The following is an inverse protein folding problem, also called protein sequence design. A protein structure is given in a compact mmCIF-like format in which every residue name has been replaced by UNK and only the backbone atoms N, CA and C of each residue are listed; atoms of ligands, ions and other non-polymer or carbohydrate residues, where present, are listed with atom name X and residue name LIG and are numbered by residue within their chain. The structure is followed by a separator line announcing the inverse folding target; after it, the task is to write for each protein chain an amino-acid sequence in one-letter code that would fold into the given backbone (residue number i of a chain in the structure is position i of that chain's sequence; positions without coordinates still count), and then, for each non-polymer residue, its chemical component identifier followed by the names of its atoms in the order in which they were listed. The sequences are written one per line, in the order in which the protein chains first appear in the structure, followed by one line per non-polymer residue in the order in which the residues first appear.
data_IF_711691457550
#
_entry.id   IF_711691457550
#
_cell.length_a   1.000
_cell.length_b   1.000
_cell.length_c   1.000
_cell.angle_alpha   90.00
_cell.angle_beta   90.00
_cell.angle_gamma   90.00
#
_symmetry.space_group_name_H-M   'P 1'
#
loop_
_entity.id
_entity.type
_entity.pdbx_description
1 polymer ?
#
# COMPACT_ATOMS: atom_id res chain seq x y z
N UNK A 1 -5.10 4.83 12.56
CA UNK A 1 -4.46 5.41 11.45
C UNK A 1 -2.70 4.73 11.75
N UNK A 2 -1.97 3.93 11.37
CA UNK A 2 -0.26 4.20 11.93
C UNK A 2 0.26 5.49 11.95
N UNK A 3 1.08 5.65 13.05
CA UNK A 3 2.17 7.18 12.93
C UNK A 3 3.05 7.07 11.95
N UNK A 4 3.05 8.14 11.44
CA UNK A 4 3.98 8.56 10.21
C UNK A 4 5.39 7.89 10.33
N UNK A 5 6.02 7.84 11.36
CA UNK A 5 7.37 6.67 11.67
C UNK A 5 7.42 5.41 12.20
N UNK A 6 6.49 4.88 12.10
CA UNK A 6 5.91 3.61 12.76
C UNK A 6 6.47 2.25 12.29
N UNK A 7 7.35 2.71 11.12
CA UNK A 7 8.37 1.83 10.61
C UNK A 7 9.47 2.51 10.42
N UNK A 8 9.94 3.53 10.93
CA UNK A 8 10.90 4.17 11.39
C UNK A 8 11.76 3.38 11.38
N UNK A 9 13.13 2.51 11.24
CA UNK A 9 14.64 1.84 11.21
C UNK A 9 13.67 0.55 11.61
N UNK A 10 13.04 0.04 10.74
CA UNK A 10 12.53 -1.58 10.40
C UNK A 10 12.94 -1.94 9.09
N UNK A 11 13.81 -2.21 9.43
CA UNK A 11 14.66 -3.27 7.72
C UNK A 11 14.20 -4.56 7.65
N UNK A 12 13.78 -5.42 8.39
CA UNK A 12 14.06 -7.21 7.87
C UNK A 12 12.02 -7.46 7.65
N UNK A 13 10.95 -6.61 8.29
CA UNK A 13 9.93 -6.63 7.96
C UNK A 13 9.07 -7.67 6.65
N UNK A 14 8.92 -8.94 6.98
CA UNK A 14 8.57 -9.85 5.65
C UNK A 14 7.06 -10.00 5.58
N UNK A 15 6.39 -9.95 7.14
CA UNK A 15 5.10 -10.26 7.39
C UNK A 15 4.40 -9.30 7.74
N UNK A 16 3.10 -8.74 7.47
CA UNK A 16 2.24 -8.06 8.30
C UNK A 16 1.06 -8.19 8.14
N UNK A 17 0.27 -8.55 9.03
CA UNK A 17 -1.09 -8.96 9.81
C UNK A 17 -1.96 -7.82 9.68
N UNK A 18 -2.93 -6.84 8.85
CA UNK A 18 -3.13 -5.61 9.34
C UNK A 18 -4.97 -5.62 8.74
N UNK A 19 -5.46 -6.96 8.82
CA UNK A 19 -6.91 -7.34 8.94
C UNK A 19 -7.92 -6.68 10.10
N UNK A 20 -9.45 -6.60 9.59
CA UNK A 20 -10.40 -7.02 10.78
C UNK A 20 -9.83 -4.80 11.82
N UNK A 21 -9.59 -4.10 10.88
CA UNK A 21 -9.15 -2.75 11.51
C UNK A 21 -9.92 -1.68 10.98
N UNK A 22 -9.50 -0.72 11.35
CA UNK A 22 -10.36 0.77 10.66
C UNK A 22 -8.99 1.57 9.54
N UNK A 23 -8.04 0.89 9.19
CA UNK A 23 -7.61 1.73 8.30
C UNK A 23 -8.23 2.25 7.47
N UNK A 24 -7.75 3.61 6.92
CA UNK A 24 -8.28 4.52 5.35
C UNK A 24 -6.97 3.69 4.37
N UNK A 25 -5.92 4.12 5.18
CA UNK A 25 -4.16 3.77 4.47
C UNK A 25 -3.26 3.57 5.43
N UNK A 26 -2.06 3.18 4.36
CA UNK A 26 -0.71 2.94 5.23
C UNK A 26 0.00 3.56 5.39
N UNK A 27 1.04 3.88 6.07
CA UNK A 27 1.74 5.17 5.69
C UNK A 27 2.91 4.76 4.84
N UNK A 28 3.41 6.41 4.70
CA UNK A 28 3.70 6.44 2.91
C UNK A 28 5.39 5.46 2.94
N UNK A 29 5.97 5.31 4.25
CA UNK A 29 7.05 4.66 4.24
C UNK A 29 6.92 2.82 4.30
N UNK A 30 5.68 2.73 4.43
CA UNK A 30 5.44 1.44 4.73
C UNK A 30 6.82 0.51 3.90
N UNK A 31 7.18 -0.58 4.26
CA UNK A 31 8.09 -1.33 3.70
C UNK A 31 8.01 -2.19 2.56
N UNK A 32 7.53 -2.08 1.64
CA UNK A 32 7.00 -2.94 0.51
C UNK A 32 7.57 -3.94 -0.28
N UNK A 33 9.17 -3.12 0.26
CA UNK A 33 10.54 -3.78 -1.01
C UNK A 33 10.84 -5.11 0.01
N UNK A 34 10.02 -5.29 1.22
CA UNK A 34 10.76 -6.98 1.81
C UNK A 34 9.38 -7.42 2.28
N UNK A 35 8.38 -6.92 1.82
CA UNK A 35 7.33 -8.31 2.13
C UNK A 35 6.99 -8.92 1.20
N UNK A 36 6.65 -9.89 2.09
CA UNK A 36 6.49 -11.37 1.46
C UNK A 36 5.16 -11.48 1.55
N UNK A 37 4.50 -11.48 2.44
CA UNK A 37 3.06 -11.50 3.43
C UNK A 37 2.60 -10.41 3.37
N UNK A 38 1.10 -10.40 2.99
CA UNK A 38 0.49 -8.89 4.02
C UNK A 38 -1.13 -9.28 3.34
N UNK A 39 -1.45 -9.40 5.11
CA UNK A 39 -2.91 -9.11 4.82
C UNK A 39 -3.59 -7.93 5.27
N UNK A 40 -4.44 -7.40 4.20
CA UNK A 40 -5.33 -6.26 4.46
C UNK A 40 -6.30 -6.27 4.28
N UNK A 41 -7.33 -7.20 5.18
CA UNK A 41 -9.17 -8.25 4.36
C UNK A 41 -9.45 -7.04 5.50
N UNK A 42 -10.69 -6.94 5.09
CA UNK A 42 -11.93 -5.90 6.47
C UNK A 42 -11.21 -5.06 6.71
N UNK A 43 -10.74 -4.51 5.80
CA UNK A 43 -10.63 -2.43 6.35
C UNK A 43 -10.90 -1.47 4.98
N UNK A 44 -11.30 -0.24 6.13
CA UNK A 44 -12.13 0.75 5.17
C UNK A 44 -11.59 1.46 3.99
N UNK A 45 -10.53 1.27 3.49
CA UNK A 45 -9.97 1.41 2.12
C UNK A 45 -10.07 2.70 1.54
N UNK A 46 -9.30 3.72 1.46
CA UNK A 46 -9.02 4.94 0.76
C UNK A 46 -8.99 4.83 -0.77
N UNK A 47 -9.24 4.72 -1.76
CA UNK A 47 -8.76 4.61 -2.76
C UNK A 47 -8.44 5.88 -3.56
N UNK A 48 -7.19 6.77 -3.25
CA UNK A 48 -6.53 7.30 -3.59
C UNK A 48 -4.98 7.29 -3.70
N UNK A 49 -4.42 8.36 -4.60
CA UNK A 49 -3.28 8.11 -5.28
C UNK A 49 -1.82 7.42 -3.81
N UNK A 50 -2.20 7.96 -2.73
CA UNK A 50 -1.81 7.28 -1.27
C UNK A 50 -1.38 5.88 -1.76
N UNK A 51 -2.36 5.53 -1.88
CA UNK A 51 -2.74 3.44 -2.06
C UNK A 51 -2.39 3.10 -2.78
N UNK A 52 -1.34 3.71 -4.36
CA UNK A 52 -0.95 3.72 -5.40
C UNK A 52 0.45 2.45 -5.26
N UNK A 53 1.38 2.78 -3.73
CA UNK A 53 2.07 1.31 -3.54
C UNK A 53 1.47 0.30 -3.24
N UNK A 54 0.59 0.64 -2.39
CA UNK A 54 -0.32 -1.02 -2.02
C UNK A 54 -1.01 -1.96 -3.13
N UNK A 55 -1.70 -1.39 -3.78
CA UNK A 55 -1.56 -1.58 -5.57
C UNK A 55 -0.45 -2.10 -6.20
N UNK A 56 0.58 -1.56 -6.46
CA UNK A 56 1.82 -1.95 -6.95
C UNK A 56 1.96 -3.11 -6.62
N UNK A 57 1.84 -3.29 -4.82
CA UNK A 57 2.94 -4.50 -4.40
C UNK A 57 1.35 -6.00 -4.23
N UNK A 58 0.22 -5.12 -4.46
CA UNK A 58 -0.61 -6.52 -4.84
C UNK A 58 -0.88 -6.80 -6.39
N UNK A 59 -0.73 -5.79 -7.63
CA UNK A 59 0.04 -6.58 -8.82
C UNK A 59 0.99 -7.46 -8.90
N UNK A 60 2.23 -7.32 -8.33
CA UNK A 60 3.14 -8.05 -8.14
C UNK A 60 3.34 -9.10 -7.74
N UNK A 61 2.47 -9.30 -6.38
CA UNK A 61 2.27 -10.88 -5.59
C UNK A 61 0.51 -11.12 -6.28
N UNK A 62 0.96 -12.69 -6.38
CA UNK A 62 -0.17 -13.47 -6.53
C UNK A 62 -1.40 -13.48 -5.74
N UNK A 63 -1.12 -12.40 -4.68
CA UNK A 63 -2.07 -12.21 -4.05
C UNK A 63 -3.50 -12.26 -4.17
N UNK A 64 -4.27 -13.17 -3.46
CA UNK A 64 -5.82 -13.18 -3.74
C UNK A 64 -6.15 -12.03 -3.34
N UNK A 65 -5.41 -10.91 -2.60
CA UNK A 65 -6.31 -9.74 -1.70
C UNK A 65 -7.83 -9.31 -2.48
N UNK A 66 -8.85 -9.96 -2.29
CA UNK A 66 -10.14 -9.30 -2.65
C UNK A 66 -10.34 -7.89 -2.26
N UNK A 67 -9.53 -7.17 -1.65
CA UNK A 67 -9.85 -5.90 -0.81
C UNK A 67 -10.25 -4.79 -1.79
N UNK A 68 -11.22 -4.32 -1.15
CA UNK A 68 -12.27 -3.42 -2.47
C UNK A 68 -12.23 -1.95 -1.56
N UNK A 69 -12.07 -0.86 -2.36
CA UNK A 69 -11.96 0.48 -2.07
C UNK A 69 -13.49 0.50 -1.64
N UNK A 70 -13.39 1.25 -0.19
CA UNK A 70 -14.72 1.99 0.35
C UNK A 70 -14.53 3.07 0.61
N UNK A 71 -14.12 3.86 -0.01
CA UNK A 71 -13.84 5.70 -0.53
C UNK A 71 -13.02 6.10 -1.05
N UNK A 72 -13.19 6.99 -2.36
CA UNK A 72 -14.13 7.47 -2.28
C UNK A 72 -15.65 7.25 -3.10
N UNK A 73 -17.05 7.22 -2.43
CA UNK A 73 -17.96 7.16 -3.12
C UNK A 73 -17.51 6.49 -4.59
N UNK A 74 -17.51 6.92 -5.53
CA UNK A 74 -17.35 6.44 -6.44
C UNK A 74 -16.36 5.49 -7.14
N UNK A 75 -15.83 5.41 -6.39
CA UNK A 75 -15.12 3.69 -6.66
C UNK A 75 -15.40 2.74 -5.62
N UNK A 76 -16.30 3.25 -4.29
CA UNK A 76 -16.83 1.73 -4.03
C UNK A 76 -17.14 0.65 -4.19
N UNK A 77 -16.53 -0.05 -3.28
CA UNK A 77 -17.05 -1.80 -4.00
C UNK A 77 -15.93 -2.33 -5.03
N UNK A 78 -15.07 -1.64 -5.61
CA UNK A 78 -14.46 -1.77 -6.59
C UNK A 78 -12.84 -2.27 -6.10
N UNK A 79 -12.32 -3.15 -6.85
CA UNK A 79 -11.09 -4.29 -6.22
C UNK A 79 -10.05 -3.24 -6.32
N UNK A 80 -9.46 -2.88 -5.25
CA UNK A 80 -7.95 -1.98 -5.61
C UNK A 80 -7.00 -2.26 -6.08
N UNK A 81 -6.73 -3.70 -6.76
CA UNK A 81 -5.85 -3.86 -7.65
C UNK A 81 -6.43 -3.10 -9.12
N UNK A 82 -7.43 -2.66 -9.34
CA UNK A 82 -8.21 -3.11 -10.92
C UNK A 82 -9.01 -1.74 -10.79
N UNK A 83 -9.41 -1.13 -9.57
CA UNK A 83 -10.33 0.27 -9.94
C UNK A 83 -9.16 1.72 -10.56
N UNK A 84 -10.15 1.94 -11.47
CA UNK A 84 -9.55 3.39 -11.98
C UNK A 84 -8.37 4.49 -11.21
N UNK A 85 -9.14 4.54 -9.93
CA UNK A 85 -8.89 5.53 -8.96
C UNK A 85 -7.33 5.49 -8.66
N UNK A 86 -7.00 4.58 -8.95
CA UNK A 86 -4.72 3.96 -8.96
C UNK A 86 -4.48 4.02 -9.89
N UNK A 87 -5.14 3.93 -11.02
CA UNK A 87 -4.93 3.82 -12.68
C UNK A 87 -3.65 5.16 -13.01
N UNK A 88 -4.20 6.46 -12.46
CA UNK A 88 -3.27 7.77 -13.63
C UNK A 88 -2.12 8.24 -12.20
N UNK A 89 -2.22 7.29 -10.97
CA UNK A 89 -1.49 7.76 -10.05
C UNK A 89 0.15 7.85 -10.51
N UNK A 90 0.66 8.77 -10.30
CA UNK A 90 2.48 9.06 -10.57
C UNK A 90 2.98 8.28 -8.96
N UNK A 91 3.67 7.02 -9.29
CA UNK A 91 4.06 6.36 -8.28
C UNK A 91 6.16 7.15 -7.92
N UNK A 92 6.35 7.39 -6.70
CA UNK A 92 7.40 7.75 -6.75
C UNK A 92 8.72 6.51 -6.92
N UNK A 93 9.07 6.92 -7.97
CA UNK A 93 10.38 6.16 -8.27
C UNK A 93 11.41 5.77 -7.76
N UNK A 94 11.55 4.47 -6.72
CA UNK A 94 12.91 4.83 -6.13
C UNK A 94 14.12 5.48 -6.64
N UNK A 95 14.28 6.63 -5.94
CA UNK A 95 15.41 6.87 -6.18
C UNK A 95 16.73 6.26 -5.68
N UNK A 96 17.02 5.52 -6.69
CA UNK A 96 18.55 4.88 -6.24
C UNK A 96 19.44 6.37 -5.89
N UNK A 97 20.20 5.84 -4.44
CA UNK A 97 20.93 6.89 -4.23
C UNK A 97 22.19 6.74 -4.90
N UNK A 98 21.79 7.80 -5.55
CA UNK A 98 23.59 7.89 -6.42
C UNK A 98 24.37 8.43 -5.59
N UNK A 99 25.38 7.52 -5.11
CA UNK A 99 26.21 7.78 -4.06
C UNK A 99 27.00 9.43 -4.16
N UNK A 100 26.96 10.22 -3.51
CA UNK A 100 28.34 11.11 -3.86
C UNK A 100 29.57 10.52 -3.82
N UNK A 101 30.03 10.89 -5.14
CA UNK A 101 32.15 10.60 -4.97
C UNK A 101 32.42 11.74 -4.70
N UNK A 102 33.22 11.70 -3.77
CA UNK A 102 34.34 12.63 -3.34
C UNK A 102 34.90 13.45 -4.70
#
# INVERSE_FOLDING_TARGET
QFADNAFAGVTVLKTAHVENNRLTQLPRNFPFDKMETLTISRNPWHCSCQLAPLRKWLKSNRTRAEDTCSTPAQHRGQPIRDTPALRSCKLPTKRSRKGSRH
#
